data_IF_802400197375
#
_entry.id   IF_802400197375
#
_cell.length_a   1.000
_cell.length_b   1.000
_cell.length_c   1.000
_cell.angle_alpha   90.00
_cell.angle_beta   90.00
_cell.angle_gamma   90.00
#
_symmetry.space_group_name_H-M   'P 1'
#
loop_
_entity.id
_entity.type
_entity.pdbx_description
1 polymer ?
#
# COMPACT_ATOMS: atom_id res chain seq x y z
N UNK A 1 48.29 -2.11 20.53
CA UNK A 1 47.87 -3.62 19.84
C UNK A 1 46.36 -3.26 19.60
N UNK A 2 45.95 -2.13 18.73
CA UNK A 2 44.44 -2.28 18.31
C UNK A 2 44.83 -3.40 17.28
N UNK A 3 43.95 -4.12 18.28
CA UNK A 3 43.41 -5.30 16.98
C UNK A 3 42.04 -4.78 16.73
N UNK A 4 41.82 -4.41 15.48
CA UNK A 4 40.46 -4.19 14.28
C UNK A 4 39.05 -5.30 15.31
N UNK A 5 38.34 -3.94 16.13
CA UNK A 5 36.93 -4.17 15.95
C UNK A 5 36.66 -3.89 14.60
N UNK A 6 36.21 -5.25 14.43
CA UNK A 6 35.26 -5.17 13.04
C UNK A 6 34.22 -5.11 13.62
N UNK A 7 33.32 -3.48 13.45
CA UNK A 7 32.72 -3.34 12.99
C UNK A 7 31.24 -4.12 12.59
N UNK A 8 30.52 -5.30 13.11
CA UNK A 8 29.36 -5.49 12.85
C UNK A 8 28.61 -4.46 12.36
N UNK A 9 28.42 -4.80 10.87
CA UNK A 9 28.03 -3.52 9.84
C UNK A 9 26.55 -4.19 9.77
N UNK A 10 25.68 -3.63 10.25
CA UNK A 10 24.14 -4.04 10.11
C UNK A 10 23.20 -3.22 8.87
N UNK A 11 22.25 -4.03 8.90
CA UNK A 11 20.95 -3.46 8.01
C UNK A 11 19.78 -3.42 8.50
N UNK A 12 19.03 -2.42 8.17
CA UNK A 12 17.57 -2.16 8.87
C UNK A 12 16.95 -2.73 7.97
N UNK A 13 15.90 -4.21 8.26
CA UNK A 13 14.81 -4.61 7.48
C UNK A 13 13.56 -3.55 7.95
N UNK A 14 12.87 -3.10 7.02
CA UNK A 14 11.19 -2.19 7.13
C UNK A 14 10.23 -3.76 6.42
N UNK A 15 9.24 -4.12 6.82
CA UNK A 15 8.58 -4.91 7.04
C UNK A 15 7.16 -4.23 6.46
N UNK A 16 6.26 -4.41 6.16
CA UNK A 16 5.09 -4.02 6.34
C UNK A 16 4.62 -3.83 7.47
N UNK A 17 4.12 -4.72 8.25
CA UNK A 17 3.42 -4.89 9.47
C UNK A 17 4.18 -5.73 10.28
N UNK A 18 3.94 -6.15 11.68
CA UNK A 18 4.58 -6.64 12.71
C UNK A 18 4.57 -7.84 12.49
N UNK A 19 3.89 -8.71 11.78
CA UNK A 19 4.07 -10.27 12.35
C UNK A 19 5.05 -10.25 10.89
N UNK A 20 4.78 -9.82 9.91
CA UNK A 20 6.30 -9.99 8.52
C UNK A 20 7.48 -10.05 8.86
N UNK A 21 7.47 -8.63 10.10
CA UNK A 21 8.93 -8.46 10.91
C UNK A 21 9.21 -10.16 12.16
N UNK A 22 8.07 -10.53 12.36
CA UNK A 22 8.47 -11.44 13.16
C UNK A 22 8.89 -12.72 12.40
N UNK A 23 8.18 -12.81 11.45
CA UNK A 23 8.62 -14.52 10.53
C UNK A 23 10.01 -13.90 9.83
N UNK A 24 10.26 -12.88 9.77
CA UNK A 24 11.90 -12.14 9.29
C UNK A 24 13.11 -12.80 10.16
N UNK A 25 12.43 -12.31 11.19
CA UNK A 25 13.10 -12.00 12.85
C UNK A 25 13.34 -14.05 13.33
N UNK A 26 12.38 -14.57 13.25
CA UNK A 26 12.50 -16.07 13.45
C UNK A 26 13.01 -16.45 12.18
N UNK A 27 13.01 -16.54 10.84
CA UNK A 27 14.41 -16.72 10.16
C UNK A 27 15.66 -16.83 10.17
N UNK A 28 15.98 -15.79 10.82
CA UNK A 28 17.31 -15.53 11.47
C UNK A 28 17.55 -15.58 13.08
N UNK A 29 16.24 -16.35 13.35
CA UNK A 29 16.88 -16.48 14.90
C UNK A 29 16.94 -15.50 15.89
N UNK A 30 16.48 -14.61 15.26
CA UNK A 30 16.43 -12.83 15.99
C UNK A 30 15.16 -13.13 17.04
N UNK A 31 15.73 -13.45 18.25
CA UNK A 31 15.06 -13.31 20.21
C UNK A 31 14.87 -12.04 20.52
N UNK A 32 15.89 -11.41 20.21
CA UNK A 32 15.75 -9.55 21.49
C UNK A 32 15.05 -8.88 20.61
N UNK A 33 13.73 -8.36 21.62
CA UNK A 33 12.62 -7.68 21.38
C UNK A 33 13.14 -6.56 22.08
N UNK A 34 12.72 -5.38 20.89
CA UNK A 34 12.79 -4.23 21.70
C UNK A 34 11.42 -3.57 21.63
N UNK A 35 11.17 -2.29 21.76
CA UNK A 35 10.30 -1.12 21.46
C UNK A 35 9.92 -1.08 20.09
N UNK A 36 9.21 -1.75 19.83
CA UNK A 36 8.95 -1.37 17.80
C UNK A 36 10.21 -1.84 16.93
N UNK A 37 10.55 -3.16 17.03
CA UNK A 37 11.52 -3.65 16.44
C UNK A 37 12.18 -4.76 17.41
N UNK A 38 13.29 -5.71 16.66
CA UNK A 38 13.86 -6.96 16.64
C UNK A 38 15.50 -6.98 16.03
N UNK A 39 16.27 -7.04 17.07
CA UNK A 39 17.60 -6.68 17.53
C UNK A 39 18.19 -8.04 16.95
N UNK A 40 18.96 -8.30 16.31
CA UNK A 40 20.06 -9.52 15.53
C UNK A 40 21.25 -8.78 15.37
N UNK A 41 22.30 -9.79 15.24
CA UNK A 41 23.87 -9.25 14.96
C UNK A 41 24.02 -8.52 14.03
N UNK A 42 23.12 -9.19 12.58
CA UNK A 42 23.27 -8.64 11.19
C UNK A 42 22.46 -7.71 10.86
N UNK A 43 20.83 -7.68 11.39
CA UNK A 43 20.01 -7.34 11.28
C UNK A 43 19.15 -6.57 12.18
N UNK A 44 18.43 -5.38 12.26
CA UNK A 44 17.66 -4.79 13.05
C UNK A 44 16.41 -4.86 12.10
N UNK A 45 15.36 -5.85 12.47
CA UNK A 45 14.06 -5.35 12.16
C UNK A 45 12.56 -4.85 12.58
N UNK A 46 12.25 -3.84 11.91
CA UNK A 46 11.33 -3.05 12.34
C UNK A 46 10.26 -3.10 11.36
N UNK A 47 9.44 -2.53 11.68
CA UNK A 47 7.83 -2.60 10.78
C UNK A 47 7.48 -1.36 10.53
N UNK A 48 6.43 -0.74 9.66
CA UNK A 48 4.93 -0.09 9.41
C UNK A 48 4.08 -0.74 9.88
N UNK A 49 2.62 0.16 10.07
CA UNK A 49 1.66 -0.16 9.70
C UNK A 49 0.78 -0.11 8.74
N UNK A 50 0.69 -0.88 7.71
CA UNK A 50 0.70 0.05 6.57
C UNK A 50 1.39 1.69 6.25
N UNK A 51 0.67 2.25 5.70
CA UNK A 51 1.44 4.34 5.47
C UNK A 51 1.43 4.44 7.19
N UNK A 52 2.73 5.29 7.26
CA UNK A 52 2.56 5.78 8.40
C UNK A 52 2.34 7.36 8.29
N UNK A 53 3.18 7.38 6.52
CA UNK A 53 2.58 8.81 6.59
C UNK A 53 1.66 9.06 5.75
N UNK A 54 0.70 10.05 5.40
CA UNK A 54 0.00 10.17 4.10
C UNK A 54 0.61 12.14 3.36
N UNK A 55 -0.58 12.24 2.05
CA UNK A 55 -0.48 13.35 1.57
C UNK A 55 -0.71 14.67 2.34
N UNK A 56 -0.53 15.71 2.33
CA UNK A 56 -0.89 17.26 2.85
C UNK A 56 -2.28 17.24 2.51
N UNK A 57 -3.58 17.52 3.23
CA UNK A 57 -4.57 17.93 3.29
C UNK A 57 -4.95 19.26 2.34
N UNK A 58 -5.66 19.73 1.78
CA UNK A 58 -5.77 20.93 1.10
C UNK A 58 -5.09 22.30 1.77
N UNK A 59 -6.07 22.11 3.04
CA UNK A 59 -6.14 23.27 4.42
C UNK A 59 -4.56 22.96 4.41
N UNK A 60 -3.36 22.22 4.72
CA UNK A 60 -2.18 22.32 4.89
C UNK A 60 -1.39 23.19 3.89
N UNK A 61 -2.30 23.23 2.70
CA UNK A 61 -1.51 24.18 1.72
C UNK A 61 -2.03 25.47 1.61
N UNK A 62 -3.05 25.34 2.19
CA UNK A 62 -4.28 27.01 2.61
C UNK A 62 -4.93 27.07 3.43
N UNK A 63 -4.73 27.13 4.30
CA UNK A 63 -5.67 27.56 5.41
C UNK A 63 -7.00 27.63 5.08
N UNK A 64 -7.33 28.65 3.91
CA UNK A 64 -8.63 29.35 3.60
C UNK A 64 -9.34 28.08 3.32
N UNK A 65 -8.78 26.59 2.53
CA UNK A 65 -9.46 25.58 2.37
C UNK A 65 -10.65 24.74 3.79
N UNK A 66 -10.02 25.33 4.80
CA UNK A 66 -10.85 24.89 5.89
C UNK A 66 -12.06 24.78 5.67
N UNK A 67 -12.61 25.69 4.80
CA UNK A 67 -14.02 26.17 4.72
C UNK A 67 -13.85 25.75 3.24
N UNK A 68 -14.98 24.51 2.52
CA UNK A 68 -14.88 24.49 1.39
C UNK A 68 -15.47 25.81 0.73
N UNK A 69 -15.32 26.22 -0.54
CA UNK A 69 -16.34 27.01 -1.31
C UNK A 69 -15.96 26.76 -2.79
N UNK A 70 -17.03 26.92 -3.61
CA UNK A 70 -16.81 26.35 -5.09
C UNK A 70 -15.75 26.81 -5.62
N UNK A 71 -15.52 28.36 -5.99
CA UNK A 71 -14.71 29.11 -6.21
C UNK A 71 -13.05 28.71 -6.07
N UNK A 72 -12.79 27.56 -5.10
CA UNK A 72 -11.73 27.84 -4.47
C UNK A 72 -11.67 26.33 -5.56
N UNK A 73 -12.12 25.49 -6.29
CA UNK A 73 -11.99 24.45 -6.83
C UNK A 73 -12.16 24.24 -8.17
N UNK A 74 -11.19 23.84 -8.98
CA UNK A 74 -10.22 22.68 -8.88
C UNK A 74 -9.00 23.22 -8.25
N UNK A 75 -8.62 22.26 -7.15
CA UNK A 75 -7.42 22.51 -6.48
C UNK A 75 -6.68 21.54 -6.52
N UNK A 76 -4.72 22.15 -6.95
CA UNK A 76 -4.08 21.05 -7.76
C UNK A 76 -3.26 21.90 -6.85
N UNK A 77 -2.37 20.99 -6.09
CA UNK A 77 -0.93 21.21 -5.41
C UNK A 77 0.15 21.82 -6.98
N UNK A 78 0.92 22.28 -6.17
CA UNK A 78 2.25 22.66 -7.05
C UNK A 78 3.28 21.63 -7.04
N UNK A 79 3.65 21.11 -5.36
CA UNK A 79 3.96 19.88 -4.83
C UNK A 79 3.64 19.39 -4.07
N UNK A 80 3.38 17.86 -4.42
CA UNK A 80 2.63 17.40 -3.38
C UNK A 80 3.70 16.75 -1.93
N UNK A 81 2.97 16.97 -1.19
CA UNK A 81 3.49 16.90 0.07
C UNK A 81 3.32 15.82 1.33
N UNK A 82 4.51 15.02 2.12
CA UNK A 82 3.68 14.04 3.24
C UNK A 82 3.80 14.60 4.23
N UNK A 83 2.78 13.95 5.43
CA UNK A 83 3.26 14.54 6.52
C UNK A 83 3.16 13.00 7.61
N UNK A 84 3.16 13.09 8.70
CA UNK A 84 2.72 12.19 9.22
C UNK A 84 1.17 11.42 9.41
N UNK A 85 1.00 10.54 9.19
CA UNK A 85 -0.65 10.24 9.41
C UNK A 85 -1.18 10.56 10.81
N UNK A 86 -2.60 11.45 10.15
CA UNK A 86 -3.55 11.75 11.01
C UNK A 86 -4.02 10.53 12.32
N UNK A 87 -4.42 10.57 12.98
CA UNK A 87 -5.65 9.72 13.89
C UNK A 87 -6.90 9.38 13.52
N UNK A 88 -7.23 8.36 12.96
CA UNK A 88 -8.45 8.23 12.57
C UNK A 88 -10.06 9.05 12.54
N UNK A 89 -10.25 9.06 14.30
CA UNK A 89 -11.17 9.84 14.37
C UNK A 89 -10.67 11.07 14.90
N UNK A 90 -9.89 11.58 14.57
CA UNK A 90 -9.43 13.06 14.66
C UNK A 90 -8.32 13.55 13.98
N UNK A 91 -8.46 14.17 12.49
CA UNK A 91 -7.82 14.16 11.37
C UNK A 91 -6.61 15.57 11.95
N UNK A 92 -7.18 16.20 13.10
CA UNK A 92 -6.14 17.52 13.42
C UNK A 92 -5.47 17.15 14.47
N UNK A 93 -5.20 15.93 14.61
CA UNK A 93 -4.13 15.37 15.53
C UNK A 93 -3.47 14.01 15.10
N UNK A 94 -1.72 14.16 15.27
CA UNK A 94 -1.26 13.48 14.44
C UNK A 94 -1.46 11.73 15.19
N UNK A 95 -1.49 10.94 14.50
CA UNK A 95 -0.93 9.45 14.96
C UNK A 95 0.23 8.87 15.69
N UNK A 96 0.05 8.84 17.41
CA UNK A 96 0.88 8.23 18.00
C UNK A 96 1.57 7.61 17.50
N UNK A 97 0.73 6.56 17.12
CA UNK A 97 1.72 4.90 17.29
C UNK A 97 2.06 5.28 15.73
N UNK A 98 1.89 6.00 14.69
CA UNK A 98 2.83 6.02 13.45
C UNK A 98 3.68 6.74 13.60
N UNK A 99 3.78 8.01 14.19
CA UNK A 99 4.80 9.32 15.02
C UNK A 99 5.82 8.38 15.57
N UNK A 100 5.80 7.58 16.30
CA UNK A 100 6.24 6.53 17.45
C UNK A 100 7.28 5.84 16.21
N UNK A 101 6.59 5.24 15.76
CA UNK A 101 6.96 4.05 14.78
C UNK A 101 8.06 4.63 13.98
N UNK A 102 7.80 5.54 13.00
CA UNK A 102 8.39 6.66 12.32
C UNK A 102 9.79 7.01 13.18
N UNK A 103 9.55 7.53 14.31
CA UNK A 103 11.02 8.14 15.17
C UNK A 103 11.95 6.78 15.26
N UNK A 104 11.07 5.68 15.58
CA UNK A 104 12.21 4.47 15.59
C UNK A 104 13.06 3.91 14.29
N UNK A 105 12.28 3.93 13.55
CA UNK A 105 12.25 3.50 12.66
C UNK A 105 13.44 4.47 12.07
N UNK A 106 13.27 5.45 12.26
CA UNK A 106 14.52 6.91 11.77
C UNK A 106 15.95 6.79 12.37
N UNK A 107 15.46 6.32 13.42
CA UNK A 107 16.83 6.34 15.13
C UNK A 107 17.61 4.74 14.52
N UNK A 108 16.87 4.25 13.66
CA UNK A 108 17.48 2.99 13.59
C UNK A 108 18.39 3.02 12.20
N UNK A 109 17.64 3.73 11.41
CA UNK A 109 18.24 4.07 10.35
C UNK A 109 19.74 5.17 10.27
N UNK A 110 19.53 6.06 11.03
CA UNK A 110 20.79 6.60 11.72
C UNK A 110 21.78 6.06 12.77
N UNK A 111 21.83 5.17 12.82
CA UNK A 111 22.86 4.44 13.56
C UNK A 111 23.67 4.22 12.83
N UNK A 112 25.18 4.65 13.63
CA UNK A 112 26.54 4.26 13.12
C UNK A 112 27.23 2.51 12.52
N UNK A 113 26.21 1.82 12.97
CA UNK A 113 27.02 0.51 12.69
C UNK A 113 25.61 0.00 11.58
N UNK A 114 24.89 1.18 11.28
CA UNK A 114 24.02 0.19 9.75
C UNK A 114 24.48 1.09 8.64
N UNK A 115 25.10 0.08 7.63
CA UNK A 115 25.35 0.80 6.12
C UNK A 115 24.38 0.55 5.29
N UNK A 116 22.81 0.08 5.46
CA UNK A 116 21.99 0.23 4.14
C UNK A 116 20.25 -0.60 4.95
N UNK A 117 19.54 -0.21 4.33
CA UNK A 117 18.22 -0.60 4.28
C UNK A 117 17.03 -1.38 3.79
N UNK A 118 16.88 -2.52 3.88
CA UNK A 118 16.05 -3.04 2.97
C UNK A 118 14.38 -2.87 3.27
N UNK A 119 13.57 -2.77 2.40
CA UNK A 119 12.33 -2.75 2.45
C UNK A 119 12.02 -4.02 1.57
N UNK A 120 11.01 -4.64 3.18
CA UNK A 120 10.25 -5.96 2.98
C UNK A 120 8.89 -5.76 3.35
N UNK A 121 8.24 -4.77 2.51
CA UNK A 121 6.94 -4.80 2.11
C UNK A 121 6.23 -6.03 1.08
N UNK A 122 5.08 -5.33 1.24
CA UNK A 122 4.31 -7.00 0.04
C UNK A 122 5.06 -5.98 -1.50
N UNK A 123 4.92 -7.48 -2.38
CA UNK A 123 5.00 -7.16 -3.68
C UNK A 123 4.01 -6.43 -4.58
N UNK A 124 3.85 -5.49 -4.22
CA UNK A 124 2.81 -5.01 -4.97
C UNK A 124 3.00 -3.06 -5.33
N UNK A 125 2.27 -2.11 -5.69
CA UNK A 125 2.29 -1.11 -5.74
C UNK A 125 2.53 -0.45 -4.58
N UNK A 126 0.84 -0.60 -3.59
CA UNK A 126 0.87 -0.27 -2.49
C UNK A 126 2.68 -0.52 -1.52
N UNK A 127 2.71 -1.52 -1.29
CA UNK A 127 3.54 -2.28 -0.30
C UNK A 127 4.95 -1.15 -0.68
N UNK A 128 5.39 -1.21 -2.35
CA UNK A 128 6.21 -0.42 -2.60
C UNK A 128 6.12 1.10 -2.16
N UNK A 129 5.28 1.89 -2.28
CA UNK A 129 5.12 2.90 -1.49
C UNK A 129 4.97 3.49 -0.06
N UNK A 130 4.55 2.17 0.50
CA UNK A 130 4.78 2.12 2.00
C UNK A 130 5.90 2.51 2.43
N UNK A 131 7.01 1.91 1.75
CA UNK A 131 8.69 2.21 2.49
C UNK A 131 8.66 3.39 1.71
N UNK A 132 8.77 3.55 0.52
CA UNK A 132 9.34 4.50 -0.59
C UNK A 132 9.02 5.82 -0.02
N UNK A 133 7.82 6.07 0.46
CA UNK A 133 7.17 7.57 1.02
C UNK A 133 7.99 7.97 2.07
N UNK A 134 8.49 7.04 3.23
CA UNK A 134 9.50 7.27 4.31
C UNK A 134 10.69 7.19 3.35
N UNK A 135 11.23 6.60 2.92
CA UNK A 135 12.71 6.80 2.22
C UNK A 135 12.97 8.28 1.40
N UNK A 136 12.12 8.92 0.54
CA UNK A 136 11.55 10.31 0.38
C UNK A 136 11.46 10.93 1.36
N UNK A 137 10.72 11.28 1.62
CA UNK A 137 10.34 12.20 2.63
C UNK A 137 11.48 12.54 4.10
N UNK A 138 12.40 11.37 4.42
CA UNK A 138 13.05 11.52 5.16
C UNK A 138 14.39 11.57 4.34
N UNK A 139 14.95 11.97 3.16
CA UNK A 139 15.52 11.94 2.11
C UNK A 139 16.89 11.10 2.64
N UNK A 140 16.82 9.78 3.15
CA UNK A 140 17.79 8.29 3.19
C UNK A 140 18.80 8.25 2.40
N UNK A 141 20.09 8.07 2.74
CA UNK A 141 21.04 8.35 1.63
C UNK A 141 21.82 6.93 2.05
N UNK A 142 21.20 6.28 2.86
CA UNK A 142 21.81 4.78 2.85
C UNK A 142 21.29 4.09 1.52
N UNK A 143 22.27 3.37 0.91
CA UNK A 143 21.84 2.22 0.28
C UNK A 143 20.42 1.27 0.31
N UNK A 144 19.66 1.47 -0.17
CA UNK A 144 18.33 0.91 -0.16
C UNK A 144 17.71 -0.42 -0.96
N UNK A 145 18.04 -1.45 -0.40
CA UNK A 145 17.39 -2.65 -1.31
C UNK A 145 16.39 -2.79 -1.11
N UNK A 146 15.34 -3.68 -1.96
CA UNK A 146 14.37 -4.51 -2.16
C UNK A 146 14.27 -5.94 -1.87
N UNK A 147 13.76 -6.33 -0.84
CA UNK A 147 13.39 -7.80 -0.56
C UNK A 147 11.90 -8.01 -1.92
N UNK A 148 11.81 -9.16 -2.65
CA UNK A 148 10.82 -9.49 -3.15
C UNK A 148 9.78 -11.04 -3.23
N UNK A 149 9.31 -11.13 -2.06
CA UNK A 149 8.65 -12.30 -1.85
C UNK A 149 7.09 -12.30 -1.91
N UNK A 150 6.87 -13.53 -2.28
CA UNK A 150 5.37 -14.06 -2.34
C UNK A 150 4.98 -14.69 -0.99
N UNK A 151 5.70 -14.98 -0.37
CA UNK A 151 5.18 -15.98 0.69
C UNK A 151 6.48 -15.71 2.03
N UNK A 152 6.45 -15.27 3.56
CA UNK A 152 6.67 -15.20 4.32
C UNK A 152 7.39 -16.46 5.40
N UNK A 153 7.72 -17.71 4.36
CA UNK A 153 8.29 -18.57 5.02
C UNK A 153 10.05 -18.38 5.40
N UNK A 154 10.40 -19.51 5.92
CA UNK A 154 11.93 -18.95 6.74
C UNK A 154 12.83 -19.61 5.60
N UNK A 155 12.09 -20.66 4.88
CA UNK A 155 13.29 -20.76 3.30
C UNK A 155 13.04 -20.01 2.03
N UNK A 156 12.21 -18.95 2.00
CA UNK A 156 11.34 -18.48 0.70
C UNK A 156 12.17 -16.71 1.64
N UNK A 157 12.62 -16.06 2.54
CA UNK A 157 13.10 -15.49 3.53
C UNK A 157 14.22 -15.09 3.32
N UNK A 158 15.45 -16.32 3.24
CA UNK A 158 16.54 -16.98 3.48
C UNK A 158 16.90 -16.81 1.56
N UNK A 159 16.24 -17.44 1.07
CA UNK A 159 16.43 -17.16 0.02
C UNK A 159 16.31 -15.68 -1.05
N UNK A 160 15.35 -15.15 -0.44
CA UNK A 160 15.03 -13.76 -0.97
C UNK A 160 16.01 -12.34 -0.53
N UNK A 161 16.21 -12.94 1.10
CA UNK A 161 17.77 -12.27 1.71
C UNK A 161 19.01 -12.78 0.67
N UNK A 162 19.28 -13.62 0.05
CA UNK A 162 20.18 -13.39 -0.67
C UNK A 162 20.51 -12.87 -2.37
N UNK A 163 19.01 -12.87 -2.70
CA UNK A 163 18.97 -12.17 -3.63
C UNK A 163 18.44 -10.85 -3.85
N UNK A 164 18.57 -10.10 -2.91
CA UNK A 164 18.25 -8.72 -2.42
C UNK A 164 18.72 -7.98 -4.10
N UNK A 165 17.50 -6.91 -4.66
CA UNK A 165 17.58 -5.95 -5.52
C UNK A 165 18.03 -4.54 -4.95
N UNK A 166 18.39 -3.87 -5.73
CA UNK A 166 18.77 -2.39 -5.78
C UNK A 166 17.01 -1.62 -5.50
N UNK A 167 16.98 -0.98 -4.23
CA UNK A 167 15.63 -0.30 -4.58
C UNK A 167 15.03 0.87 -5.97
N UNK A 168 15.88 0.88 -6.19
CA UNK A 168 16.28 1.67 -7.78
C UNK A 168 15.46 1.19 -8.95
N UNK A 169 15.55 0.12 -8.65
CA UNK A 169 15.33 -1.23 -10.10
C UNK A 169 13.81 -1.30 -10.10
N UNK A 170 12.87 -0.78 -8.72
CA UNK A 170 11.62 -0.62 -8.79
C UNK A 170 10.92 0.47 -9.21
N UNK A 171 11.92 1.50 -9.61
CA UNK A 171 11.13 2.91 -10.28
C UNK A 171 10.33 2.90 -10.84
N UNK A 172 9.67 2.37 -12.00
CA UNK A 172 8.47 1.51 -12.49
C UNK A 172 7.31 1.88 -11.89
N UNK A 173 7.76 1.00 -11.10
CA UNK A 173 6.39 0.16 -9.67
C UNK A 173 6.46 1.35 -8.78
N UNK A 174 7.40 2.24 -8.23
CA UNK A 174 6.94 3.63 -7.44
C UNK A 174 6.28 4.73 -8.18
N UNK A 175 6.89 4.59 -9.17
CA UNK A 175 6.17 5.97 -10.14
C UNK A 175 4.77 5.49 -10.63
N UNK A 176 4.40 4.17 -10.65
CA UNK A 176 2.74 3.82 -10.61
C UNK A 176 1.91 4.02 -9.28
N UNK A 177 2.72 3.45 -8.40
CA UNK A 177 2.16 3.57 -7.22
C UNK A 177 1.77 4.79 -6.45
N UNK A 178 2.99 5.70 -6.98
CA UNK A 178 2.59 7.53 -6.35
C UNK A 178 1.51 7.92 -7.30
N UNK A 179 2.31 7.80 -8.54
CA UNK A 179 1.12 8.36 -9.69
C UNK A 179 -0.16 8.29 -9.16
N UNK A 180 -0.49 6.64 -8.41
CA UNK A 180 -2.38 6.76 -8.40
C UNK A 180 -2.27 7.48 -7.17
N UNK A 181 -1.54 7.02 -6.33
CA UNK A 181 -1.50 8.05 -4.65
C UNK A 181 -2.50 9.48 -4.98
N UNK A 182 -1.55 10.22 -6.05
CA UNK A 182 -1.73 11.68 -6.42
C UNK A 182 -2.97 12.08 -6.89
N UNK A 183 -3.37 10.82 -7.99
CA UNK A 183 -4.43 10.94 -9.09
C UNK A 183 -5.76 10.65 -7.90
N UNK A 184 -5.64 9.75 -6.79
CA UNK A 184 -6.91 9.18 -5.92
C UNK A 184 -6.88 10.49 -5.55
N UNK A 185 -5.85 11.29 -4.86
CA UNK A 185 -5.98 12.60 -3.46
C UNK A 185 -6.67 13.54 -4.51
N UNK A 186 -6.15 13.82 -5.90
CA UNK A 186 -6.82 15.53 -6.50
C UNK A 186 -8.28 15.13 -7.06
N UNK A 187 -8.41 13.84 -7.45
CA UNK A 187 -10.04 13.28 -7.78
C UNK A 187 -11.16 13.66 -6.53
N UNK A 188 -10.21 12.63 -5.67
CA UNK A 188 -10.90 12.75 -3.87
C UNK A 188 -11.53 14.13 -3.59
N UNK A 189 -10.40 14.97 -3.56
CA UNK A 189 -10.60 16.19 -2.48
C UNK A 189 -11.48 17.20 -3.59
N UNK A 190 -11.27 16.98 -5.28
CA UNK A 190 -11.80 18.18 -5.76
C UNK A 190 -13.67 17.53 -6.10
N UNK A 191 -13.58 16.27 -6.21
CA UNK A 191 -15.14 16.00 -6.28
C UNK A 191 -15.73 15.50 -5.88
N UNK A 192 -15.32 15.51 -3.92
CA UNK A 192 -15.81 14.85 -3.16
C UNK A 192 -16.51 16.24 -2.58
N UNK A 193 -15.19 17.45 -2.39
CA UNK A 193 -16.16 19.20 -2.24
C UNK A 193 -16.93 19.93 -3.21
N UNK A 194 -16.59 19.34 -4.12
CA UNK A 194 -17.80 20.10 -5.08
C UNK A 194 -19.16 19.20 -5.00
N UNK A 195 -19.40 18.19 -5.22
CA UNK A 195 -20.49 17.77 -5.06
C UNK A 195 -20.60 17.60 -3.46
N UNK A 196 -20.10 17.73 -2.73
CA UNK A 196 -20.78 18.04 -1.42
C UNK A 196 -21.65 19.54 -0.88
N UNK A 197 -20.63 20.53 -1.63
CA UNK A 197 -20.80 22.10 -1.51
C UNK A 197 -22.62 22.09 -2.77
N UNK A 198 -22.46 21.37 -3.90
CA UNK A 198 -23.79 20.87 -4.81
C UNK A 198 -25.01 20.61 -4.33
N UNK A 199 -24.66 19.36 -3.49
CA UNK A 199 -25.78 18.19 -3.40
C UNK A 199 -25.53 17.53 -1.68
N UNK A 200 -24.82 17.86 -1.00
CA UNK A 200 -24.81 17.53 0.56
C UNK A 200 -25.20 18.97 1.38
N UNK A 201 -25.60 20.14 0.52
CA UNK A 201 -25.61 20.96 1.93
C UNK A 201 -27.13 20.85 2.92
N UNK A 202 -28.08 20.06 1.88
CA UNK A 202 -29.20 20.10 2.60
C UNK A 202 -29.14 19.34 3.98
N UNK A 203 -28.37 17.96 3.74
CA UNK A 203 -28.15 17.29 4.49
C UNK A 203 -27.28 17.09 5.78
N UNK A 204 -26.22 18.22 5.33
CA UNK A 204 -24.97 18.48 6.42
C UNK A 204 -24.29 17.27 6.22
N UNK A 205 -24.16 16.13 5.14
CA UNK A 205 -23.95 15.25 5.01
C UNK A 205 -22.64 15.31 3.66
N UNK A 206 -21.27 15.09 3.81
CA UNK A 206 -20.17 14.72 2.91
C UNK A 206 -20.62 13.75 2.20
N UNK A 207 -20.72 14.03 0.67
CA UNK A 207 -20.55 13.23 -0.97
C UNK A 207 -19.38 12.67 -1.25
N UNK A 208 -19.08 11.49 -0.65
CA UNK A 208 -17.73 11.02 -0.75
C UNK A 208 -17.14 10.76 -2.34
N UNK A 209 -16.69 10.98 -2.83
CA UNK A 209 -16.07 10.36 -4.42
C UNK A 209 -14.87 10.20 -4.74
N UNK A 210 -14.71 8.86 -4.98
CA UNK A 210 -13.53 8.64 -5.16
C UNK A 210 -13.40 6.93 -6.24
N UNK A 211 -12.38 6.92 -6.99
CA UNK A 211 -12.47 6.07 -8.50
C UNK A 211 -12.27 4.59 -7.74
N UNK A 212 -12.48 4.21 -6.54
CA UNK A 212 -13.14 2.90 -6.32
C UNK A 212 -14.33 2.93 -6.05
N UNK A 213 -15.22 3.90 -4.84
CA UNK A 213 -16.19 3.52 -4.28
C UNK A 213 -17.62 3.69 -5.14
N UNK A 214 -17.22 4.48 -6.00
CA UNK A 214 -18.73 4.96 -7.46
C UNK A 214 -18.57 3.53 -8.19
N UNK A 215 -17.24 3.23 -9.14
CA UNK A 215 -17.53 2.44 -10.11
C UNK A 215 -18.18 0.95 -9.20
N UNK A 216 -17.43 0.74 -7.68
CA UNK A 216 -18.04 -0.20 -6.87
C UNK A 216 -19.78 -0.20 -6.91
N UNK A 217 -19.83 0.85 -6.19
CA UNK A 217 -21.09 1.29 -6.06
C UNK A 217 -22.17 1.13 -7.59
N UNK A 218 -21.79 1.65 -8.62
CA UNK A 218 -22.26 1.47 -9.96
C UNK A 218 -22.96 -0.06 -10.49
N UNK A 219 -21.80 -1.16 -9.53
CA UNK A 219 -21.97 -2.15 -10.58
C UNK A 219 -23.08 -3.36 -9.36
N UNK A 220 -22.74 -2.69 -8.46
CA UNK A 220 -24.24 -3.19 -7.28
C UNK A 220 -25.41 -2.92 -7.55
N UNK A 221 -25.70 -1.64 -7.95
CA UNK A 221 -26.90 -0.51 -8.53
C UNK A 221 -27.18 -1.05 -9.48
N UNK A 222 -26.12 -1.38 -10.44
CA UNK A 222 -26.87 -1.54 -12.28
C UNK A 222 -27.39 -3.59 -12.26
N UNK A 223 -26.56 -4.24 -11.32
CA UNK A 223 -27.12 -5.32 -10.88
C UNK A 223 -28.50 -5.24 -10.55
N UNK A 224 -29.40 -4.43 -9.61
CA UNK A 224 -29.70 -4.15 -8.60
C UNK A 224 -31.18 -3.75 -9.75
N UNK A 225 -30.62 -3.06 -10.73
CA UNK A 225 -31.50 -2.58 -11.81
C UNK A 225 -31.86 -3.66 -12.69
N UNK A 226 -30.64 -4.69 -12.98
CA UNK A 226 -31.05 -5.64 -13.94
C UNK A 226 -32.45 -6.54 -12.99
N UNK A 227 -31.85 -7.06 -12.07
CA UNK A 227 -33.08 -7.47 -11.22
C UNK A 227 -34.14 -7.14 -10.99
N UNK A 228 -34.49 -6.08 -11.08
CA UNK A 228 -35.83 -5.37 -11.01
C UNK A 228 -36.30 -5.22 -12.29
N UNK A 229 -35.69 -5.34 -13.47
CA UNK A 229 -36.41 -5.03 -14.50
C UNK A 229 -36.51 -6.71 -15.47
N UNK A 230 -35.39 -7.57 -14.86
CA UNK A 230 -35.70 -8.85 -15.08
C UNK A 230 -37.06 -9.44 -15.59
N UNK A 231 -36.49 -9.98 -17.19
CA UNK A 231 -37.71 -10.46 -17.49
C UNK A 231 -37.76 -11.96 -17.94
N UNK A 232 -37.90 -13.50 -17.84
CA UNK A 232 -37.82 -14.16 -18.14
C UNK A 232 -37.56 -14.57 -19.50
N UNK A 233 -36.67 -15.23 -20.04
CA UNK A 233 -36.08 -15.59 -21.51
C UNK A 233 -35.99 -17.25 -21.14
N UNK A 234 -36.09 -17.87 -22.52
CA UNK A 234 -35.88 -19.10 -22.73
C UNK A 234 -34.76 -19.50 -23.43
N UNK A 235 -33.93 -20.30 -23.06
CA UNK A 235 -33.09 -20.79 -23.53
C UNK A 235 -32.30 -21.75 -23.95
N UNK A 236 -31.99 -22.70 -24.64
CA UNK A 236 -31.55 -23.75 -25.26
C UNK A 236 -30.13 -23.92 -25.14
N UNK A 237 -29.45 -25.50 -24.38
CA UNK A 237 -28.18 -25.80 -24.40
C UNK A 237 -28.33 -26.71 -25.43
N UNK A 238 -27.52 -26.96 -26.42
CA UNK A 238 -27.35 -28.01 -27.28
C UNK A 238 -26.16 -29.16 -26.67
N UNK A 239 -26.17 -29.88 -26.52
CA UNK A 239 -25.58 -31.26 -25.63
C UNK A 239 -25.24 -32.48 -26.32
N UNK A 240 -23.80 -32.27 -26.82
CA UNK A 240 -23.58 -33.81 -27.56
C UNK A 240 -22.92 -34.87 -27.27
N UNK A 241 -23.75 -35.87 -27.11
CA UNK A 241 -23.02 -36.92 -26.93
C UNK A 241 -22.29 -37.84 -27.66
N UNK A 242 -20.98 -37.90 -27.47
CA UNK A 242 -19.98 -38.47 -28.00
C UNK A 242 -19.36 -39.70 -27.96
N UNK A 243 -19.10 -40.66 -28.47
CA UNK A 243 -18.52 -42.08 -28.39
C UNK A 243 -17.03 -42.09 -29.28
N UNK A 244 -15.77 -42.28 -28.40
CA UNK A 244 -14.49 -42.18 -29.21
C UNK A 244 -14.45 -43.91 -29.77
N UNK A 245 -13.61 -44.21 -30.16
CA UNK A 245 -13.34 -44.89 -30.99
C UNK A 245 -12.91 -46.31 -30.08
N UNK A 246 -12.88 -45.68 -29.19
CA UNK A 246 -12.57 -46.92 -28.01
C UNK A 246 -13.12 -46.78 -27.03
N UNK A 247 -14.63 -47.29 -27.38
CA UNK A 247 -15.96 -46.69 -26.36
C UNK A 247 -16.08 -45.58 -25.51
N UNK A 248 -15.23 -44.73 -25.27
CA UNK A 248 -15.09 -44.18 -24.04
C UNK A 248 -16.19 -42.93 -24.69
N UNK A 249 -17.30 -42.46 -23.97
CA UNK A 249 -18.55 -41.76 -24.29
C UNK A 249 -18.33 -40.93 -23.15
N UNK A 250 -18.52 -39.34 -23.74
CA UNK A 250 -18.07 -37.95 -23.14
C UNK A 250 -19.86 -37.60 -23.68
N UNK A 251 -19.87 -36.03 -22.98
CA UNK A 251 -20.43 -34.95 -23.35
C UNK A 251 -20.23 -33.88 -23.05
N UNK A 252 -20.22 -33.49 -24.58
CA UNK A 252 -20.11 -31.72 -24.72
C UNK A 252 -20.89 -30.75 -25.12
N UNK A 253 -20.43 -29.74 -24.71
CA UNK A 253 -21.55 -28.40 -24.58
C UNK A 253 -21.46 -27.62 -25.76
N UNK A 254 -21.84 -27.39 -26.80
CA UNK A 254 -22.02 -26.60 -28.09
C UNK A 254 -21.85 -24.96 -27.34
N UNK A 255 -20.94 -24.07 -27.81
CA UNK A 255 -20.97 -22.74 -27.78
C UNK A 255 -20.55 -22.49 -28.88
N UNK A 256 -21.48 -21.67 -28.85
CA UNK A 256 -21.59 -20.09 -30.51
C UNK A 256 -20.12 -19.49 -30.26
N UNK A 257 -19.38 -19.28 -30.94
CA UNK A 257 -18.37 -18.30 -30.41
C UNK A 257 -18.63 -16.88 -30.49
N UNK A 258 -19.18 -16.14 -29.41
CA UNK A 258 -19.81 -14.92 -29.31
C UNK A 258 -18.80 -14.14 -28.88
#
# INVERSE_FOLDING_TARGET
TDYWRKILVKKVIIAEKPSVAKNIADAYKIKTRRDGFYEGDDYLVTWAFGHLLQLYDAKDYDENMKGWRMEKFPFIPEDFKYKIKCDSSNREVVDKGAEKQINIIKSLIDRDDVDGVISATDFDREGQVISDELFIHYDIKKPIYRLLLNEWTEDEVKKGMANLKPNSDMKPLQDAGIGRQLADWTIGINLTSVATLRYGASEKKTINIGRVLLPTLKIIYDRDKEIENFKESSYFKLLINLKSKDNIEFESLYYENG
#
